data_IF_153661594608
#
_entry.id   IF_153661594608
#
_cell.length_a   1.000
_cell.length_b   1.000
_cell.length_c   1.000
_cell.angle_alpha   90.00
_cell.angle_beta   90.00
_cell.angle_gamma   90.00
#
_symmetry.space_group_name_H-M   'P 1'
#
loop_
_entity.id
_entity.type
_entity.pdbx_description
1 polymer ?
#
# COMPACT_ATOMS: atom_id res chain seq x y z
N UNK A 1 -8.81 -12.47 0.08
CA UNK A 1 -8.57 -10.66 -0.84
C UNK A 1 -9.10 -9.80 0.19
N UNK A 2 -8.21 -8.87 0.52
CA UNK A 2 -8.56 -7.34 1.32
C UNK A 2 -9.59 -6.71 0.69
N UNK A 3 -10.63 -6.33 1.80
CA UNK A 3 -11.76 -5.51 0.91
C UNK A 3 -11.24 -4.06 0.88
N UNK A 4 -12.32 -3.75 0.44
CA UNK A 4 -11.92 -1.98 -0.20
C UNK A 4 -12.15 -1.52 1.40
N UNK A 5 -13.10 -1.75 2.25
CA UNK A 5 -13.13 -0.79 3.90
C UNK A 5 -11.67 -0.41 4.08
N UNK A 6 -10.83 -2.66 4.49
CA UNK A 6 -9.94 -2.67 4.83
C UNK A 6 -8.90 -1.76 4.29
N UNK A 7 -8.80 -1.74 2.76
CA UNK A 7 -7.96 -1.06 2.10
C UNK A 7 -7.93 0.85 2.72
N UNK A 8 -9.41 1.62 2.50
CA UNK A 8 -9.60 2.52 3.12
C UNK A 8 -8.87 2.84 4.37
N UNK A 9 -9.12 2.00 5.04
CA UNK A 9 -9.14 2.41 6.31
C UNK A 9 -7.85 2.01 6.95
N UNK A 10 -6.79 1.03 6.34
CA UNK A 10 -5.60 1.27 6.35
C UNK A 10 -4.53 2.67 5.44
N UNK A 11 -5.23 3.15 4.50
CA UNK A 11 -5.52 4.75 3.86
C UNK A 11 -5.01 5.35 4.99
N UNK A 12 -6.10 5.69 5.36
CA UNK A 12 -6.40 6.79 6.76
C UNK A 12 -5.41 6.64 7.93
N UNK A 13 -4.73 5.23 8.05
CA UNK A 13 -3.93 5.20 9.17
C UNK A 13 -2.60 5.78 8.50
N UNK A 14 -2.48 5.64 7.34
CA UNK A 14 -1.10 6.33 6.85
C UNK A 14 -0.98 7.65 6.18
N UNK A 15 -2.51 8.24 6.48
CA UNK A 15 -2.71 9.65 6.45
C UNK A 15 -2.11 10.38 7.93
N UNK A 16 -1.99 9.25 8.77
CA UNK A 16 -2.57 9.54 10.22
C UNK A 16 -0.92 9.26 11.04
N UNK A 17 -0.08 9.14 9.90
CA UNK A 17 1.64 8.49 10.26
C UNK A 17 1.50 7.24 10.74
N UNK A 18 0.07 6.34 10.77
CA UNK A 18 0.37 5.41 12.06
C UNK A 18 0.44 3.83 10.91
N UNK A 19 1.73 3.65 10.63
CA UNK A 19 2.32 3.44 9.33
C UNK A 19 2.11 1.50 10.42
N UNK A 20 2.46 1.09 11.66
CA UNK A 20 2.37 -0.15 12.02
C UNK A 20 0.84 -0.65 12.10
N UNK A 21 -0.23 0.22 12.34
CA UNK A 21 -1.72 0.20 12.44
C UNK A 21 -1.98 -0.34 11.12
N UNK A 22 -1.80 0.54 9.79
CA UNK A 22 -2.05 -0.15 8.30
C UNK A 22 -1.36 -1.66 7.97
N UNK A 23 -0.05 -1.79 8.30
CA UNK A 23 0.49 -2.84 8.12
C UNK A 23 -0.36 -4.27 9.03
N UNK A 24 -0.81 -3.76 10.10
CA UNK A 24 -1.33 -4.81 10.51
C UNK A 24 -2.68 -5.06 10.03
N UNK A 25 -3.54 -4.37 9.75
CA UNK A 25 -4.58 -4.54 8.13
C UNK A 25 -4.01 -5.26 7.16
N UNK A 26 -2.87 -5.02 6.11
CA UNK A 26 -2.24 -5.46 5.21
C UNK A 26 -1.69 -6.83 5.20
N UNK A 27 -1.06 -6.73 6.72
CA UNK A 27 -0.09 -8.10 6.26
C UNK A 27 -0.53 -9.16 6.30
N UNK A 28 -1.89 -9.65 6.45
CA UNK A 28 -2.63 -10.50 6.48
C UNK A 28 -3.63 -11.78 5.38
N UNK A 29 -2.75 -10.77 4.24
CA UNK A 29 -3.39 -10.71 3.10
C UNK A 29 -2.37 -10.79 1.94
N UNK A 30 -2.04 -11.95 0.75
CA UNK A 30 -1.28 -11.57 -0.31
C UNK A 30 -1.64 -11.83 -1.70
N UNK A 31 -3.07 -11.10 -1.90
CA UNK A 31 -3.92 -10.36 -3.07
C UNK A 31 -2.95 -9.27 -3.52
N UNK A 32 -2.81 -9.47 -5.06
CA UNK A 32 -2.29 -8.03 -5.52
C UNK A 32 -2.70 -6.62 -4.93
N UNK A 33 -3.95 -6.55 -4.71
CA UNK A 33 -4.28 -4.92 -4.46
C UNK A 33 -3.59 -4.88 -2.66
N UNK A 34 -3.29 -6.47 -1.67
CA UNK A 34 -2.98 -6.17 -0.48
C UNK A 34 -1.34 -5.61 -1.02
N UNK A 35 -0.61 -6.74 -1.95
CA UNK A 35 0.82 -6.51 -1.88
C UNK A 35 0.99 -4.95 -2.58
N UNK A 36 0.34 -4.27 -3.35
CA UNK A 36 0.19 -3.15 -3.75
C UNK A 36 0.55 -2.07 -2.84
N UNK A 37 0.13 -2.16 -1.75
CA UNK A 37 -0.45 -1.36 -0.52
C UNK A 37 0.88 -1.50 0.05
N UNK A 38 1.29 -2.82 0.67
CA UNK A 38 2.62 -3.47 1.27
C UNK A 38 3.27 -2.61 0.87
N UNK A 39 3.62 -2.81 -0.31
CA UNK A 39 5.04 -2.32 -1.25
C UNK A 39 4.85 -0.41 -0.91
N UNK A 40 3.57 0.20 -0.54
CA UNK A 40 3.88 1.35 -1.16
C UNK A 40 4.00 1.89 1.07
N UNK A 41 3.95 1.01 1.67
CA UNK A 41 4.11 1.23 3.24
C UNK A 41 5.32 1.03 3.39
N UNK A 42 6.51 0.04 2.89
CA UNK A 42 7.83 -0.24 2.69
C UNK A 42 8.82 0.85 2.12
N UNK A 43 7.93 1.66 1.42
CA UNK A 43 8.26 2.52 0.45
C UNK A 43 8.58 3.93 1.21
N UNK A 44 7.29 4.52 2.03
CA UNK A 44 7.16 5.67 3.26
C UNK A 44 7.85 5.04 4.04
N UNK A 45 8.36 3.80 4.63
CA UNK A 45 9.26 3.82 5.29
C UNK A 45 10.56 3.55 5.26
N UNK A 46 11.39 3.81 4.31
CA UNK A 46 12.49 4.25 3.34
C UNK A 46 13.38 3.10 3.06
N UNK A 47 12.54 1.72 3.28
CA UNK A 47 12.83 0.10 2.79
C UNK A 47 12.52 0.13 1.52
N UNK A 48 13.38 0.46 0.95
CA UNK A 48 13.26 0.01 -1.14
C UNK A 48 13.67 -0.86 -1.62
N UNK A 49 14.41 -1.97 -0.59
CA UNK A 49 14.05 -3.10 -0.98
C UNK A 49 13.50 -4.04 -0.85
N UNK A 50 12.45 -4.20 0.22
CA UNK A 50 11.36 -4.34 0.61
C UNK A 50 10.15 -4.28 -0.09
N UNK A 51 10.05 -2.97 -0.52
CA UNK A 51 9.18 -2.31 -1.21
C UNK A 51 9.27 -2.63 -2.75
N UNK A 52 10.45 -3.15 -3.42
CA UNK A 52 10.37 -3.75 -4.39
C UNK A 52 10.24 -4.97 -4.85
N UNK A 53 10.07 -6.09 -3.37
CA UNK A 53 9.74 -7.25 -3.55
C UNK A 53 8.31 -7.66 -3.61
N UNK A 54 7.78 -6.49 -2.66
CA UNK A 54 6.33 -6.37 -2.77
C UNK A 54 5.73 -5.55 -4.13
N UNK A 55 6.30 -4.85 -4.41
CA UNK A 55 5.45 -4.27 -5.65
C UNK A 55 5.83 -5.47 -6.88
N UNK A 56 6.95 -6.24 -6.95
CA UNK A 56 6.69 -7.62 -8.21
C UNK A 56 5.51 -8.27 -7.53
N UNK A 57 5.63 -8.64 -6.04
CA UNK A 57 4.35 -9.93 -5.85
C UNK A 57 3.21 -8.96 -6.40
N UNK A 58 2.76 -7.94 -6.34
CA UNK A 58 1.85 -7.03 -7.12
C UNK A 58 1.52 -6.98 -8.73
N UNK A 59 2.10 -7.17 -9.06
CA UNK A 59 2.54 -7.55 -10.54
C UNK A 59 3.34 -5.58 -11.25
N UNK A 60 3.82 -5.08 -10.07
CA UNK A 60 3.88 -3.79 -10.54
C UNK A 60 5.77 -3.71 -10.22
N UNK A 61 6.19 -2.24 -10.97
CA UNK A 61 7.66 -2.01 -11.12
C UNK A 61 7.22 -0.58 -9.58
N UNK A 62 8.05 -0.23 -8.97
CA UNK A 62 8.13 0.67 -7.99
C UNK A 62 7.96 2.44 -8.79
N UNK A 63 7.04 2.90 -8.56
CA UNK A 63 6.86 4.23 -9.44
C UNK A 63 7.77 5.62 -9.23
N UNK A 64 8.23 5.68 -10.56
CA UNK A 64 8.93 7.05 -9.65
C UNK A 64 8.60 8.60 -10.05
N UNK A 65 7.19 8.08 -9.40
CA UNK A 65 6.40 9.29 -8.46
C UNK A 65 7.14 9.70 -6.68
N UNK A 66 6.11 10.61 -6.12
CA UNK A 66 6.21 11.14 -5.06
C UNK A 66 5.40 10.16 -4.00
N UNK A 67 5.61 9.84 -2.83
CA UNK A 67 4.73 8.97 -2.25
C UNK A 67 3.66 9.98 -2.11
N UNK A 68 3.05 11.17 -2.08
CA UNK A 68 1.97 11.60 -2.14
C UNK A 68 1.51 11.31 -3.24
N UNK A 69 1.79 11.68 -4.26
CA UNK A 69 0.65 11.27 -5.58
C UNK A 69 0.45 9.89 -5.83
N UNK A 70 1.49 9.01 -5.15
CA UNK A 70 1.17 7.36 -5.41
C UNK A 70 0.45 6.90 -4.44
N UNK A 71 0.05 7.66 -3.26
CA UNK A 71 -0.99 7.39 -1.88
C UNK A 71 -2.25 7.76 -2.73
N UNK A 72 -2.48 9.25 -3.36
CA UNK A 72 -3.48 9.48 -3.42
C UNK A 72 -3.95 8.61 -4.95
N UNK A 73 -3.05 7.72 -6.17
CA UNK A 73 -3.40 6.84 -7.08
C UNK A 73 -3.92 5.96 -6.44
N UNK A 74 -3.53 5.09 -5.38
CA UNK A 74 -3.79 4.31 -4.82
C UNK A 74 -5.55 4.41 -4.16
N UNK A 75 -5.67 5.07 -3.55
CA UNK A 75 -7.15 5.65 -3.04
C UNK A 75 -8.22 5.88 -3.93
N UNK A 76 -7.68 6.41 -4.29
CA UNK A 76 -8.28 6.88 -5.55
C UNK A 76 -8.83 5.50 -6.64
N UNK A 77 -7.81 4.42 -6.76
CA UNK A 77 -7.89 3.11 -7.50
C UNK A 77 -9.13 2.36 -6.44
N UNK A 78 -8.99 1.93 -5.03
CA UNK A 78 -9.92 1.72 -3.83
C UNK A 78 -11.14 2.28 -4.11
N UNK A 79 -11.02 3.61 -4.08
CA UNK A 79 -12.70 3.84 -4.03
C UNK A 79 -13.52 3.78 -5.49
N UNK A 80 -12.36 3.17 -6.74
CA UNK A 80 -13.44 2.56 -7.43
C UNK A 80 -13.16 0.83 -7.98
N UNK A 81 -12.90 0.44 -6.71
CA UNK A 81 -12.75 -1.00 -6.43
C UNK A 81 -14.19 -1.32 -6.42
#
# INVERSE_FOLDING_TARGET
MISKEELLEAIEMVMDDNLEDAHRIVQHYESPEACRFHAFLHRKEGDSWNANYWYEKAGRTMPAKSLDAELKEIRQWVENM
#
